data_IF_067327835259
#
_entry.id   IF_067327835259
#
_cell.length_a   1.000
_cell.length_b   1.000
_cell.length_c   1.000
_cell.angle_alpha   90.00
_cell.angle_beta   90.00
_cell.angle_gamma   90.00
#
_symmetry.space_group_name_H-M   'P 1'
#
loop_
_entity.id
_entity.type
_entity.pdbx_description
1 polymer ?
#
# COMPACT_ATOMS: atom_id res chain seq x y z
N UNK A 1 -5.11 29.60 9.46
CA UNK A 1 -5.50 28.46 9.75
C UNK A 1 -5.06 27.79 8.12
N UNK A 2 -4.20 26.80 8.40
CA UNK A 2 -3.79 26.40 7.56
C UNK A 2 -4.18 24.91 6.66
N UNK A 3 -5.43 24.62 6.83
CA UNK A 3 -6.36 23.55 6.63
C UNK A 3 -6.95 23.33 5.72
N UNK A 4 -6.30 23.26 4.45
CA UNK A 4 -6.70 23.40 2.69
C UNK A 4 -5.96 22.43 1.91
N UNK A 5 -4.46 21.60 2.72
CA UNK A 5 -3.62 20.89 2.08
C UNK A 5 -4.15 19.38 1.84
N UNK A 6 -5.48 19.27 2.37
CA UNK A 6 -5.45 17.53 2.45
C UNK A 6 -6.92 17.51 1.10
N UNK A 7 -7.65 18.25 0.48
CA UNK A 7 -8.23 18.25 -0.60
C UNK A 7 -7.71 18.50 -1.77
N UNK A 8 -6.21 18.33 -2.14
CA UNK A 8 -5.98 18.73 -3.35
C UNK A 8 -5.70 17.37 -4.15
N UNK A 9 -5.23 16.02 -2.93
CA UNK A 9 -5.07 14.68 -4.01
C UNK A 9 -5.93 13.89 -4.60
N UNK A 10 -7.29 13.94 -4.56
CA UNK A 10 -8.35 13.18 -5.34
C UNK A 10 -7.76 13.18 -7.22
N UNK A 11 -7.12 14.13 -7.76
CA UNK A 11 -7.46 13.96 -8.67
C UNK A 11 -6.31 13.85 -9.77
N UNK A 12 -5.28 13.78 -8.90
CA UNK A 12 -3.51 13.30 -9.71
C UNK A 12 -3.77 11.93 -10.03
N UNK A 13 -4.96 10.88 -8.64
CA UNK A 13 -4.74 9.35 -8.51
C UNK A 13 -5.89 9.07 -9.67
N UNK A 14 -7.16 10.24 -10.19
CA UNK A 14 -7.76 10.06 -11.23
C UNK A 14 -6.97 9.58 -12.55
N UNK A 15 -6.53 10.22 -12.82
CA UNK A 15 -5.46 10.13 -14.21
C UNK A 15 -4.84 8.60 -14.09
N UNK A 16 -4.18 8.26 -13.26
CA UNK A 16 -3.51 7.12 -12.84
C UNK A 16 -4.44 5.79 -13.48
N UNK A 17 -5.68 6.05 -13.19
CA UNK A 17 -6.38 5.02 -13.20
C UNK A 17 -6.90 4.30 -14.44
N UNK A 18 -6.23 4.08 -15.45
CA UNK A 18 -5.98 2.87 -16.14
C UNK A 18 -4.30 2.83 -17.12
N UNK A 19 -3.72 2.86 -16.04
CA UNK A 19 -2.26 1.92 -16.29
C UNK A 19 -2.55 0.75 -16.40
N UNK A 20 -2.28 -0.69 -17.50
CA UNK A 20 -2.68 -1.78 -17.66
C UNK A 20 -1.58 -2.46 -17.08
N UNK A 21 -0.55 -2.08 -16.42
CA UNK A 21 0.76 -2.28 -16.06
C UNK A 21 0.85 -2.52 -14.44
N UNK A 22 0.09 -0.94 -14.20
CA UNK A 22 -0.39 -1.68 -12.30
C UNK A 22 -1.75 -2.17 -12.20
N UNK A 23 -2.36 -2.36 -13.22
CA UNK A 23 -3.81 -3.22 -13.04
C UNK A 23 -2.88 -4.49 -12.81
N UNK A 24 -2.30 -4.73 -14.04
CA UNK A 24 -1.95 -6.42 -14.09
C UNK A 24 -0.99 -6.40 -12.46
N UNK A 25 -0.02 -5.67 -12.13
CA UNK A 25 0.75 -5.99 -10.83
C UNK A 25 0.02 -5.73 -9.80
N UNK A 26 -1.23 -4.84 -9.69
CA UNK A 26 -2.11 -5.29 -8.75
C UNK A 26 -2.52 -7.05 -8.47
N UNK A 27 -3.35 -7.44 -9.72
CA UNK A 27 -3.74 -9.18 -9.58
C UNK A 27 -2.64 -9.66 -9.35
N UNK A 28 -0.93 -9.08 -9.73
CA UNK A 28 0.16 -10.15 -9.46
C UNK A 28 1.25 -9.70 -8.33
N UNK A 29 0.60 -9.72 -7.13
CA UNK A 29 1.38 -8.86 -5.83
C UNK A 29 2.58 -9.38 -5.80
N UNK A 30 3.10 -10.82 -6.05
CA UNK A 30 4.65 -10.94 -5.98
C UNK A 30 5.35 -10.63 -7.46
N UNK A 31 4.61 -10.47 -8.36
CA UNK A 31 5.37 -10.16 -9.24
C UNK A 31 5.40 -8.23 -9.33
N UNK A 32 4.68 -7.56 -8.30
CA UNK A 32 4.90 -6.34 -8.19
C UNK A 32 6.19 -6.46 -7.18
N UNK A 33 6.05 -6.74 -5.74
CA UNK A 33 7.05 -7.04 -4.45
C UNK A 33 8.47 -7.18 -5.73
N UNK A 34 8.43 -7.97 -6.51
CA UNK A 34 9.65 -8.59 -6.51
C UNK A 34 10.64 -7.46 -7.88
N UNK A 35 9.58 -7.14 -8.45
CA UNK A 35 9.74 -6.12 -9.54
C UNK A 35 10.13 -4.74 -9.00
N UNK A 36 9.49 -4.13 -7.84
CA UNK A 36 9.73 -2.85 -7.34
C UNK A 36 11.33 -3.33 -5.98
N UNK A 37 11.27 -4.20 -5.54
CA UNK A 37 12.33 -4.45 -4.65
C UNK A 37 13.67 -4.74 -5.52
N UNK A 38 13.81 -5.24 -6.65
CA UNK A 38 14.70 -4.69 -8.06
C UNK A 38 14.83 -3.38 -8.36
N UNK A 39 13.98 -2.83 -8.66
CA UNK A 39 13.67 -0.85 -8.54
C UNK A 39 14.76 -0.50 -7.83
N UNK A 40 14.67 -1.01 -6.09
CA UNK A 40 15.25 -0.28 -5.18
C UNK A 40 16.75 -0.72 -4.80
N UNK A 41 17.18 -1.17 -5.95
CA UNK A 41 18.79 -1.76 -6.71
C UNK A 41 19.27 -0.96 -7.27
N UNK A 42 18.15 -0.98 -8.65
CA UNK A 42 18.92 -0.16 -9.88
C UNK A 42 17.30 -0.06 -10.45
N UNK A 43 17.68 1.05 -10.90
CA UNK A 43 16.24 1.71 -12.38
C UNK A 43 16.99 1.06 -13.63
N UNK A 44 16.31 0.52 -13.76
CA UNK A 44 17.11 -0.25 -15.27
C UNK A 44 16.00 0.40 -16.42
N UNK A 45 14.49 0.09 -15.90
CA UNK A 45 13.39 1.01 -16.62
C UNK A 45 12.60 2.07 -16.11
N UNK A 46 12.32 3.20 -16.25
CA UNK A 46 11.88 4.06 -15.53
C UNK A 46 10.13 4.08 -14.54
N UNK A 47 9.66 3.55 -16.11
CA UNK A 47 8.55 3.42 -16.39
C UNK A 47 7.42 2.25 -15.65
N UNK A 48 8.61 1.06 -15.99
CA UNK A 48 8.63 -0.50 -15.12
C UNK A 48 8.36 -0.35 -13.22
N UNK A 49 9.52 0.75 -13.59
CA UNK A 49 9.61 0.62 -11.94
C UNK A 49 8.41 2.04 -11.21
N UNK A 50 7.92 2.64 -11.95
CA UNK A 50 7.23 3.82 -11.13
C UNK A 50 5.82 2.74 -11.38
N UNK A 51 5.44 1.59 -12.53
CA UNK A 51 4.14 0.98 -12.05
C UNK A 51 4.15 0.12 -11.44
N UNK A 52 5.44 -0.51 -10.78
CA UNK A 52 5.74 -1.92 -9.74
C UNK A 52 4.95 -0.97 -8.25
N UNK A 53 6.14 0.15 -8.00
CA UNK A 53 5.90 1.20 -6.84
C UNK A 53 4.36 1.50 -6.82
N UNK A 54 3.47 2.19 -7.87
CA UNK A 54 2.30 2.18 -7.84
C UNK A 54 1.76 1.39 -7.18
N UNK A 55 1.46 0.05 -7.67
CA UNK A 55 0.92 -0.77 -7.64
C UNK A 55 1.10 -1.37 -5.57
N UNK A 56 2.73 -1.37 -5.60
CA UNK A 56 3.00 -1.79 -4.26
C UNK A 56 2.33 -0.65 -3.41
N UNK A 57 2.30 0.52 -3.64
CA UNK A 57 1.60 1.24 -2.41
C UNK A 57 0.26 0.90 -2.22
N UNK A 58 -0.40 0.69 -3.89
CA UNK A 58 -2.09 0.14 -3.71
C UNK A 58 -2.11 -0.76 -2.63
N UNK A 59 -1.42 -1.53 -2.93
CA UNK A 59 -1.59 -3.28 -2.09
C UNK A 59 -1.12 -2.75 -0.42
N UNK A 60 0.04 -1.61 -0.27
CA UNK A 60 0.10 -1.67 1.19
C UNK A 60 -1.55 -0.92 1.47
N UNK A 61 -2.03 -0.52 0.77
CA UNK A 61 -3.26 0.51 1.62
C UNK A 61 -4.34 -0.18 1.42
N UNK A 62 -4.56 -1.40 0.76
CA UNK A 62 -6.05 -2.61 0.69
C UNK A 62 -6.47 -2.32 1.80
N UNK A 63 -7.43 -2.37 1.66
CA UNK A 63 -8.65 -2.68 3.34
C UNK A 63 -8.91 -3.40 3.68
N UNK A 64 -8.37 -5.16 3.29
CA UNK A 64 -8.82 -6.14 3.56
C UNK A 64 -7.75 -6.57 5.19
N UNK A 65 -8.62 -6.69 6.08
CA UNK A 65 -8.14 -7.28 7.78
C UNK A 65 -8.62 -8.78 7.74
N UNK A 66 -8.48 -9.75 6.10
CA UNK A 66 -8.19 -10.43 6.41
C UNK A 66 -6.90 -11.28 6.95
N UNK A 67 -6.31 -11.90 7.70
CA UNK A 67 -5.18 -12.60 7.83
C UNK A 67 -4.07 -13.09 6.71
N UNK A 68 -4.59 -13.18 5.23
CA UNK A 68 -3.73 -13.31 4.26
C UNK A 68 -3.45 -11.37 3.44
N UNK A 69 -4.88 -10.84 3.96
CA UNK A 69 -4.78 -9.22 3.72
C UNK A 69 -3.82 -8.05 4.43
N UNK A 70 -3.77 -8.56 5.49
CA UNK A 70 -2.96 -8.15 6.75
C UNK A 70 -1.45 -8.19 6.33
N UNK A 71 -1.37 -9.43 6.05
CA UNK A 71 -0.01 -10.04 5.70
C UNK A 71 0.82 -9.56 4.56
N UNK A 72 0.14 -9.20 3.32
CA UNK A 72 0.04 -8.73 2.43
C UNK A 72 0.16 -6.88 2.46
N UNK A 73 -0.55 -6.32 3.07
CA UNK A 73 -0.25 -5.33 3.68
C UNK A 73 1.26 -4.88 4.26
N UNK A 74 1.23 -5.43 5.51
CA UNK A 74 2.75 -5.54 6.05
C UNK A 74 3.71 -5.91 5.32
N UNK A 75 3.92 -6.73 4.12
CA UNK A 75 4.67 -7.00 3.28
C UNK A 75 5.12 -5.46 2.45
N UNK A 76 4.23 -5.14 1.68
CA UNK A 76 4.12 -3.89 1.19
C UNK A 76 4.70 -2.60 2.05
N UNK A 77 3.97 -2.59 2.73
CA UNK A 77 4.00 -1.10 3.78
C UNK A 77 5.92 -1.57 4.37
N UNK A 78 6.48 -2.43 4.16
CA UNK A 78 7.55 -2.91 4.89
C UNK A 78 8.66 -2.69 3.84
N UNK A 79 7.83 -2.56 2.31
CA UNK A 79 8.90 -2.42 0.58
C UNK A 79 8.85 -1.15 0.96
N UNK A 80 7.37 0.02 0.86
CA UNK A 80 7.54 1.43 0.02
C UNK A 80 7.33 2.13 0.96
N UNK A 81 7.65 1.97 2.28
CA UNK A 81 7.30 3.09 3.59
C UNK A 81 8.81 3.24 3.94
N UNK A 82 9.39 4.41 4.62
CA UNK A 82 10.55 4.61 5.53
C UNK A 82 10.06 4.57 6.83
N UNK A 83 9.34 3.44 7.26
CA UNK A 83 9.30 3.39 8.39
C UNK A 83 9.40 2.11 9.33
N UNK A 84 10.31 2.69 10.53
CA UNK A 84 9.82 1.02 11.91
C UNK A 84 9.16 0.18 11.41
N UNK A 85 9.47 -0.97 11.58
CA UNK A 85 8.43 -1.99 11.94
C UNK A 85 7.55 -1.89 12.90
N UNK A 86 7.93 -1.44 13.91
CA UNK A 86 7.02 -1.03 15.11
C UNK A 86 5.52 0.01 14.62
N UNK A 87 6.09 0.94 14.06
CA UNK A 87 5.18 2.04 13.43
C UNK A 87 4.41 1.31 12.11
N UNK A 88 4.98 0.24 11.42
CA UNK A 88 4.07 -0.27 10.74
C UNK A 88 2.97 -1.39 10.99
N UNK A 89 3.51 -2.55 12.20
CA UNK A 89 2.54 -2.89 12.70
C UNK A 89 1.34 -1.81 13.38
N UNK A 90 1.88 -0.79 14.39
CA UNK A 90 0.68 0.58 15.10
C UNK A 90 -0.18 0.81 14.04
N UNK A 91 0.33 1.10 12.64
CA UNK A 91 -0.91 1.71 11.54
C UNK A 91 -1.67 0.34 11.13
N UNK A 92 -0.98 -0.88 10.81
CA UNK A 92 -1.80 -2.18 10.72
C UNK A 92 -3.12 -2.76 11.81
N UNK A 93 -2.32 -2.20 13.04
CA UNK A 93 -3.67 -2.44 14.44
C UNK A 93 -4.50 -1.55 14.18
N UNK A 94 -4.21 -0.35 13.97
CA UNK A 94 -5.45 0.87 14.03
C UNK A 94 -6.13 0.76 13.00
N UNK A 95 -5.78 0.34 11.45
CA UNK A 95 -6.48 0.04 10.17
C UNK A 95 -7.49 -1.06 10.23
N UNK A 96 -6.95 -2.11 10.76
CA UNK A 96 -7.76 -3.64 11.77
C UNK A 96 -7.69 -3.58 12.54
N UNK A 97 -8.63 -2.78 13.63
CA UNK A 97 -8.89 -3.34 14.70
C UNK A 97 -9.22 -4.88 15.09
N UNK A 98 -9.10 -5.38 15.65
CA UNK A 98 -9.19 -6.88 16.65
C UNK A 98 -10.80 -5.91 16.91
N UNK A 99 -11.78 -6.61 16.24
CA UNK A 99 -13.06 -6.66 17.11
C UNK A 99 -13.32 -6.06 18.40
N UNK A 100 -14.12 -5.58 19.27
CA UNK A 100 -14.03 -5.23 20.85
C UNK A 100 -14.59 -6.62 21.05
N UNK A 101 -13.61 -7.47 22.11
CA UNK A 101 -14.70 -8.83 22.26
C UNK A 101 -15.63 -8.52 23.02
N UNK A 102 -16.55 -9.67 22.61
CA UNK A 102 -18.08 -9.75 22.32
C UNK A 102 -18.20 -9.62 23.92
N UNK A 103 -18.56 -8.43 24.53
CA UNK A 103 -18.55 -7.99 25.92
C UNK A 103 -18.69 -7.17 26.55
N UNK A 104 -18.00 -5.80 25.93
CA UNK A 104 -18.16 -4.41 25.99
C UNK A 104 -19.72 -3.95 26.06
N UNK A 105 -20.48 -3.88 27.18
CA UNK A 105 -21.63 -3.47 27.36
C UNK A 105 -21.34 -1.75 27.94
N UNK A 106 -22.43 -1.09 27.35
CA UNK A 106 -22.83 0.51 27.92
C UNK A 106 -23.14 0.09 29.64
#
# INVERSE_FOLDING_TARGET
MLVLSYFILPRVLEGVKKNPDIDYMMAHPDRAFDTYSECKKQVADADRCYSAYSAAVLLAETSSCTPSGIERKRKFKRLTEHASNETIEQEIARACPASPPAGSKP
#
